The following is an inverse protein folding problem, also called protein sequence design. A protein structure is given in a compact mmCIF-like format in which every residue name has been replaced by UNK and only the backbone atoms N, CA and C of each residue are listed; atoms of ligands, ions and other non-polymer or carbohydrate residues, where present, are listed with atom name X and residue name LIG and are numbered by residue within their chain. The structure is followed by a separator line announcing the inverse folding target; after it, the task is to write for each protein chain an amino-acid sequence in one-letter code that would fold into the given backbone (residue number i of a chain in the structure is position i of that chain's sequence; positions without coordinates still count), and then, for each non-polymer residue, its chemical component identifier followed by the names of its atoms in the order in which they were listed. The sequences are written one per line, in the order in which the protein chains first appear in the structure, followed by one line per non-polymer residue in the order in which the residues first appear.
data_IF_530451719099
#
_entry.id   IF_530451719099
#
_cell.length_a   1.000
_cell.length_b   1.000
_cell.length_c   1.000
_cell.angle_alpha   90.00
_cell.angle_beta   90.00
_cell.angle_gamma   90.00
#
_symmetry.space_group_name_H-M   'P 1'
#
loop_
_entity.id
_entity.type
_entity.pdbx_description
1 polymer ?
#
# COMPACT_ATOMS: atom_id res chain seq x y z
N UNK A 1 20.80 -1.54 -26.57
CA UNK A 1 19.67 -0.70 -25.59
C UNK A 1 18.53 -2.22 -25.44
N UNK A 2 17.93 -2.39 -24.25
CA UNK A 2 17.41 -3.13 -24.32
C UNK A 2 15.69 -2.46 -24.59
N UNK A 3 14.63 -2.86 -25.72
CA UNK A 3 13.76 -1.90 -25.42
C UNK A 3 12.70 -2.50 -24.15
N UNK A 4 12.98 -1.19 -23.26
CA UNK A 4 11.45 -1.47 -22.28
C UNK A 4 10.30 -2.01 -22.88
N UNK A 5 10.10 -3.40 -22.35
CA UNK A 5 8.98 -3.83 -22.90
C UNK A 5 7.84 -3.12 -22.16
N UNK A 6 6.73 -2.50 -22.83
CA UNK A 6 6.01 -1.60 -22.24
C UNK A 6 4.88 -2.82 -21.76
N UNK A 7 4.52 -1.50 -20.62
CA UNK A 7 3.84 -2.63 -19.62
C UNK A 7 2.79 -3.17 -20.00
N UNK A 8 1.51 -4.30 -19.70
CA UNK A 8 0.63 -4.26 -20.30
C UNK A 8 -0.58 -4.04 -19.27
N UNK A 9 -1.48 -3.01 -19.72
CA UNK A 9 -2.30 -2.29 -18.42
C UNK A 9 -3.30 -3.27 -18.47
N UNK A 10 -3.44 -3.44 -16.75
CA UNK A 10 -4.79 -4.73 -16.53
C UNK A 10 -5.60 -4.20 -15.35
N UNK A 11 -6.97 -4.45 -15.27
CA UNK A 11 -7.42 -4.61 -14.28
C UNK A 11 -7.73 -5.94 -13.52
N UNK A 12 -7.86 -5.49 -12.07
CA UNK A 12 -8.41 -6.65 -11.30
C UNK A 12 -9.86 -7.16 -10.97
N UNK A 13 -10.26 -8.26 -11.42
CA UNK A 13 -12.00 -7.97 -10.97
C UNK A 13 -12.02 -9.74 -9.99
N UNK A 14 -13.28 -9.54 -10.15
CA UNK A 14 -14.03 -11.30 -9.36
C UNK A 14 -14.90 -11.60 -10.09
N UNK A 15 -14.92 -12.61 -10.79
CA UNK A 15 -16.00 -13.31 -11.68
C UNK A 15 -16.48 -14.55 -11.28
N UNK A 16 -17.57 -14.96 -11.41
CA UNK A 16 -18.71 -16.10 -10.98
C UNK A 16 -18.65 -17.07 -12.05
N UNK A 17 -17.83 -17.72 -12.29
CA UNK A 17 -18.10 -18.99 -12.92
C UNK A 17 -19.53 -19.48 -13.29
N UNK A 18 -19.76 -20.58 -14.18
CA UNK A 18 -21.20 -21.05 -14.48
C UNK A 18 -21.23 -22.17 -13.41
N UNK A 19 -20.05 -22.53 -12.93
CA UNK A 19 -21.09 -23.46 -11.62
C UNK A 19 -20.86 -22.31 -10.08
N UNK A 20 -20.86 -21.73 -9.96
CA UNK A 20 -21.30 -20.58 -8.74
C UNK A 20 -20.22 -20.34 -7.94
N UNK A 21 -18.78 -20.94 -8.54
CA UNK A 21 -17.37 -20.78 -7.86
C UNK A 21 -16.88 -19.03 -8.17
N UNK A 22 -16.40 -18.81 -7.41
CA UNK A 22 -16.28 -17.26 -7.51
C UNK A 22 -13.99 -17.16 -7.80
N UNK A 23 -13.93 -16.22 -8.76
CA UNK A 23 -12.28 -16.30 -8.36
C UNK A 23 -11.77 -15.10 -8.85
N UNK A 24 -10.33 -14.76 -8.92
CA UNK A 24 -9.86 -13.21 -9.49
C UNK A 24 -9.43 -13.71 -10.89
N UNK A 25 -9.64 -12.49 -11.36
CA UNK A 25 -9.74 -12.54 -12.83
C UNK A 25 -9.04 -11.40 -13.44
N UNK A 26 -8.68 -11.15 -14.59
CA UNK A 26 -7.48 -10.21 -15.22
C UNK A 26 -7.83 -9.81 -16.37
N UNK A 27 -8.51 -8.66 -16.33
CA UNK A 27 -9.13 -7.89 -17.31
C UNK A 27 -7.80 -7.15 -18.53
N UNK A 28 -7.86 -7.57 -19.67
CA UNK A 28 -6.84 -6.41 -20.15
C UNK A 28 -7.32 -6.15 -21.48
N UNK A 29 -6.53 -5.65 -22.50
CA UNK A 29 -6.56 -5.30 -24.07
C UNK A 29 -6.49 -6.58 -24.59
N UNK A 30 -7.40 -7.22 -25.83
CA UNK A 30 -7.50 -8.33 -26.30
C UNK A 30 -6.39 -7.97 -27.13
N UNK A 31 -6.11 -6.82 -28.16
CA UNK A 31 -4.81 -6.82 -28.73
C UNK A 31 -3.29 -7.06 -28.33
N UNK A 32 -3.79 -6.10 -26.57
CA UNK A 32 -2.47 -6.84 -25.89
C UNK A 32 -2.14 -8.97 -25.41
N UNK A 33 -3.28 -9.31 -25.31
CA UNK A 33 -3.35 -10.60 -25.09
C UNK A 33 -3.26 -11.21 -26.37
N UNK A 34 -3.49 -10.80 -27.24
CA UNK A 34 -3.15 -11.72 -28.85
C UNK A 34 -1.43 -11.52 -29.61
N UNK A 35 -1.00 -10.04 -29.08
CA UNK A 35 0.42 -10.13 -29.21
C UNK A 35 1.19 -10.77 -28.37
N UNK A 36 0.77 -10.74 -27.05
CA UNK A 36 1.66 -11.65 -26.34
C UNK A 36 1.83 -13.34 -26.10
N UNK A 37 0.95 -13.90 -26.94
CA UNK A 37 1.11 -15.27 -27.80
C UNK A 37 0.96 -16.14 -26.42
N UNK A 38 1.32 -17.07 -26.34
CA UNK A 38 0.44 -18.25 -25.16
C UNK A 38 1.27 -17.75 -23.63
N UNK A 39 2.67 -17.68 -23.77
CA UNK A 39 3.19 -17.06 -22.72
C UNK A 39 2.02 -15.86 -21.80
N UNK A 40 1.70 -15.14 -22.08
CA UNK A 40 0.83 -14.52 -21.59
C UNK A 40 -0.30 -15.17 -20.50
N UNK A 41 -0.97 -16.43 -20.17
CA UNK A 41 -1.28 -17.47 -20.24
C UNK A 41 -0.95 -17.78 -18.78
N UNK A 42 0.29 -17.94 -18.89
CA UNK A 42 1.27 -18.31 -17.78
C UNK A 42 1.34 -17.20 -16.56
N UNK A 43 1.88 -15.68 -17.53
CA UNK A 43 1.68 -14.43 -16.37
C UNK A 43 0.80 -14.33 -16.04
N UNK A 44 -0.43 -14.79 -16.57
CA UNK A 44 -1.98 -14.12 -15.61
C UNK A 44 -1.85 -15.22 -14.68
N UNK A 45 -1.86 -16.69 -14.85
CA UNK A 45 -1.70 -17.59 -13.80
C UNK A 45 -0.88 -17.29 -12.49
N UNK A 46 0.23 -16.62 -12.94
CA UNK A 46 1.45 -16.60 -11.45
C UNK A 46 1.20 -15.09 -10.92
N UNK A 47 0.44 -13.98 -11.81
CA UNK A 47 -0.25 -12.65 -11.31
C UNK A 47 -0.78 -13.34 -10.69
N UNK A 48 -2.29 -13.91 -10.78
CA UNK A 48 -3.33 -14.43 -9.79
C UNK A 48 -2.78 -14.81 -8.75
N UNK A 49 -1.89 -16.02 -8.43
CA UNK A 49 -1.44 -16.82 -7.56
C UNK A 49 -0.73 -15.60 -6.36
N UNK A 50 0.12 -15.02 -7.00
CA UNK A 50 0.97 -13.63 -6.57
C UNK A 50 0.13 -12.73 -5.98
N UNK A 51 -0.91 -12.16 -6.29
CA UNK A 51 -2.11 -11.60 -6.05
C UNK A 51 -2.57 -12.16 -4.38
N UNK A 52 -3.28 -13.08 -4.85
CA UNK A 52 -3.65 -14.07 -3.87
C UNK A 52 -3.11 -14.32 -2.95
N UNK A 53 -2.23 -14.62 -2.67
CA UNK A 53 -0.68 -15.25 -1.56
C UNK A 53 -0.14 -13.77 -1.03
N UNK A 54 -0.45 -12.00 -1.66
CA UNK A 54 -0.26 -10.76 -0.96
C UNK A 54 -1.20 -10.68 -0.15
N UNK A 55 -2.20 -10.76 -0.42
CA UNK A 55 -3.69 -9.85 0.34
C UNK A 55 -3.74 -11.36 1.00
N UNK A 56 -3.80 -12.42 1.43
CA UNK A 56 -3.61 -13.17 2.58
C UNK A 56 -2.50 -13.06 3.51
N UNK A 57 -1.31 -12.80 3.14
CA UNK A 57 -0.46 -12.75 4.04
C UNK A 57 -0.14 -11.05 4.76
N UNK A 58 -0.83 -10.14 4.13
CA UNK A 58 -1.48 -9.09 4.48
C UNK A 58 -2.42 -8.92 5.20
N UNK A 59 -3.68 -10.41 5.36
CA UNK A 59 -5.00 -10.32 6.27
C UNK A 59 -4.24 -11.07 7.40
N UNK A 60 -3.21 -12.32 7.12
CA UNK A 60 -2.63 -13.00 8.39
C UNK A 60 -2.10 -11.68 9.27
N UNK A 61 -1.09 -11.03 8.98
CA UNK A 61 -0.85 -9.45 9.72
C UNK A 61 -1.64 -9.42 10.20
N UNK A 62 -2.89 -8.82 9.95
CA UNK A 62 -3.91 -7.74 10.33
C UNK A 62 -4.68 -8.96 11.41
N UNK A 63 -4.90 -9.84 11.26
CA UNK A 63 -5.46 -10.83 12.21
C UNK A 63 -4.68 -11.60 12.97
N UNK A 64 -3.46 -11.41 13.09
CA UNK A 64 -2.78 -12.06 14.56
C UNK A 64 -3.03 -11.17 16.05
N UNK A 65 -3.40 -9.94 15.09
CA UNK A 65 -4.15 -8.88 16.31
C UNK A 65 -5.60 -9.58 16.91
N UNK A 66 -6.20 -10.19 16.16
CA UNK A 66 -7.75 -10.80 16.87
C UNK A 66 -7.70 -11.41 17.94
N UNK A 67 -7.15 -12.12 18.23
CA UNK A 67 -6.87 -12.79 20.19
C UNK A 67 -7.02 -11.89 20.92
N UNK A 68 -8.76 -11.44 21.05
CA UNK A 68 -9.84 -10.90 21.87
C UNK A 68 -9.11 -9.74 22.67
N UNK A 69 -8.36 -8.88 22.81
CA UNK A 69 -7.70 -7.75 23.35
C UNK A 69 -6.78 -6.58 23.04
N UNK A 70 -6.70 -7.35 21.89
CA UNK A 70 -4.91 -6.16 21.16
C UNK A 70 -5.77 -5.37 20.12
N UNK A 71 -5.65 -4.00 20.11
CA UNK A 71 -5.69 -3.11 19.11
C UNK A 71 -4.32 -3.89 17.76
N UNK A 72 -4.37 -3.62 16.98
CA UNK A 72 -3.37 -3.82 15.82
C UNK A 72 -2.79 -2.56 15.76
N UNK A 73 -1.43 -3.15 16.10
CA UNK A 73 -0.18 -2.31 16.71
C UNK A 73 0.15 -1.40 15.12
N UNK A 74 1.10 -0.17 15.02
CA UNK A 74 1.58 0.77 14.11
C UNK A 74 2.68 -0.09 13.15
N UNK A 75 3.31 -0.96 13.68
CA UNK A 75 4.30 -1.78 12.85
C UNK A 75 3.28 -3.05 12.28
N UNK A 76 2.42 -3.80 12.57
CA UNK A 76 1.43 -4.70 11.71
C UNK A 76 1.09 -3.74 10.82
N UNK A 77 0.68 -2.30 10.87
CA UNK A 77 -0.37 -2.02 9.48
C UNK A 77 0.85 -1.98 8.92
N UNK A 78 2.29 -1.29 9.24
CA UNK A 78 3.23 -0.85 8.55
C UNK A 78 3.74 -2.25 7.43
N UNK A 79 3.23 -3.28 8.06
CA UNK A 79 3.87 -4.49 7.35
C UNK A 79 2.95 -5.09 6.26
N UNK A 80 1.50 -5.07 7.03
CA UNK A 80 0.64 -5.42 5.80
C UNK A 80 0.48 -4.29 4.79
N UNK A 81 0.76 -2.70 4.86
CA UNK A 81 1.03 -1.96 3.56
C UNK A 81 2.12 -2.32 2.78
N UNK A 82 3.57 -2.78 3.20
CA UNK A 82 4.30 -3.21 2.84
C UNK A 82 4.39 -4.15 1.60
N UNK A 83 3.24 -5.08 2.11
CA UNK A 83 3.09 -6.70 1.10
C UNK A 83 2.70 -6.02 0.06
N UNK A 84 1.84 -4.81 0.31
CA UNK A 84 0.41 -4.71 -0.82
C UNK A 84 1.65 -4.02 -2.02
N UNK A 85 2.05 -2.91 -1.29
CA UNK A 85 3.19 -1.75 -1.68
C UNK A 85 4.45 -2.91 -2.70
N UNK A 86 4.68 -3.81 -2.33
CA UNK A 86 5.53 -4.65 -2.68
C UNK A 86 4.92 -5.75 -3.94
N UNK A 87 3.96 -6.34 -3.34
CA UNK A 87 3.35 -6.94 -4.94
C UNK A 87 3.36 -5.81 -6.03
N UNK A 88 2.86 -4.57 -6.00
CA UNK A 88 2.52 -3.40 -7.01
C UNK A 88 4.36 -3.51 -7.53
N UNK A 89 5.41 -3.15 -6.96
CA UNK A 89 6.46 -3.17 -7.04
C UNK A 89 6.93 -4.58 -8.09
N UNK A 90 6.62 -5.29 -7.75
CA UNK A 90 7.58 -6.62 -8.25
C UNK A 90 6.68 -7.21 -9.75
N UNK A 91 5.21 -6.78 -10.09
CA UNK A 91 4.42 -7.43 -11.00
C UNK A 91 4.36 -6.08 -12.52
N UNK A 92 5.39 -4.88 -11.34
CA UNK A 92 5.06 -3.64 -12.34
C UNK A 92 5.89 -3.64 -13.80
N UNK A 93 6.82 -4.47 -13.74
CA UNK A 93 7.28 -5.22 -14.97
C UNK A 93 6.83 -5.92 -16.14
N UNK A 94 6.01 -6.28 -15.40
CA UNK A 94 5.18 -7.31 -15.94
C UNK A 94 3.71 -7.01 -16.86
N UNK A 95 2.77 -5.92 -15.69
CA UNK A 95 1.29 -5.31 -15.47
C UNK A 95 1.31 -4.14 -15.08
N UNK A 96 0.42 -3.15 -15.58
CA UNK A 96 0.37 -2.36 -14.84
C UNK A 96 -1.59 -2.43 -14.52
N UNK A 97 -1.33 -2.21 -13.18
CA UNK A 97 -2.75 -2.43 -12.30
C UNK A 97 -3.57 -1.48 -12.17
N UNK A 98 -4.69 -0.56 -12.77
CA UNK A 98 -5.15 0.34 -12.89
C UNK A 98 -6.26 0.86 -12.03
N UNK A 99 -6.33 -0.60 -11.58
CA UNK A 99 -7.76 -0.64 -10.18
C UNK A 99 -7.25 -1.18 -8.69
N UNK A 100 -5.90 -1.02 -8.70
CA UNK A 100 -5.16 -2.06 -7.67
C UNK A 100 -5.84 -1.13 -6.41
N UNK A 101 -6.52 -0.05 -5.81
CA UNK A 101 -7.44 0.39 -4.56
C UNK A 101 -8.73 -0.23 -4.86
N UNK A 102 -8.94 -0.35 -5.41
CA UNK A 102 -10.40 -0.55 -5.74
C UNK A 102 -10.36 -2.75 -5.65
N UNK A 103 -9.53 -3.07 -5.80
CA UNK A 103 -9.56 -4.31 -5.90
C UNK A 103 -8.59 -4.98 -4.35
N UNK A 104 -7.86 -4.23 -3.96
CA UNK A 104 -7.19 -3.81 -2.70
C UNK A 104 -8.53 -4.02 -1.48
N UNK A 105 -9.42 -2.96 -1.72
CA UNK A 105 -10.44 -2.76 -1.08
C UNK A 105 -11.59 -3.80 -0.81
N UNK A 106 -11.63 -4.56 -1.98
CA UNK A 106 -12.81 -5.61 -2.00
C UNK A 106 -12.22 -6.54 -1.26
N UNK A 107 -10.83 -6.94 -2.15
CA UNK A 107 -10.18 -8.50 -1.43
C UNK A 107 -10.05 -8.12 -0.02
N UNK A 108 -9.66 -7.28 0.76
CA UNK A 108 -8.41 -7.03 1.99
C UNK A 108 -9.68 -6.49 2.97
N UNK A 109 -10.88 -6.04 2.64
CA UNK A 109 -12.11 -5.66 2.77
C UNK A 109 -11.66 -4.76 4.08
N UNK A 110 -11.21 -3.44 3.43
CA UNK A 110 -11.35 -2.26 4.34
C UNK A 110 -11.87 -1.33 2.99
N UNK A 111 -11.89 -0.22 3.88
CA UNK A 111 -12.55 0.95 2.58
C UNK A 111 -11.39 1.32 1.79
N UNK A 112 -11.04 1.73 0.44
CA UNK A 112 -10.56 2.29 -0.42
C UNK A 112 -9.73 3.32 0.49
N UNK A 113 -9.84 4.33 0.96
CA UNK A 113 -9.03 5.26 2.08
C UNK A 113 -8.02 4.60 2.83
N UNK A 114 -8.14 4.09 3.57
CA UNK A 114 -7.67 2.58 4.62
C UNK A 114 -6.40 1.93 3.53
N UNK A 115 -7.02 1.27 2.80
CA UNK A 115 -5.60 0.82 1.46
C UNK A 115 -4.61 1.65 1.62
N UNK A 116 -5.17 2.77 0.86
CA UNK A 116 -4.30 4.27 0.11
C UNK A 116 -3.21 4.41 1.50
N UNK A 117 -4.01 4.45 2.60
CA UNK A 117 -3.33 5.07 4.08
C UNK A 117 -2.03 4.09 4.33
N UNK A 118 -2.45 2.64 4.27
CA UNK A 118 -1.34 1.57 4.50
C UNK A 118 -0.14 1.56 3.30
N UNK A 119 -0.49 1.45 2.17
CA UNK A 119 0.37 1.47 1.03
C UNK A 119 1.20 2.45 1.00
N UNK A 120 0.68 3.90 1.06
CA UNK A 120 1.36 5.80 1.21
C UNK A 120 1.76 4.85 2.58
N UNK A 121 1.93 4.75 3.71
CA UNK A 121 2.82 4.78 5.36
C UNK A 121 3.66 3.64 4.53
N UNK A 122 3.75 2.45 4.48
CA UNK A 122 4.93 1.58 3.88
C UNK A 122 5.75 1.66 2.43
N UNK A 123 5.13 3.00 2.02
CA UNK A 123 6.09 3.24 1.13
C UNK A 123 6.96 4.79 1.28
N UNK A 124 6.47 5.55 2.53
CA UNK A 124 7.22 6.33 3.09
C UNK A 124 8.03 6.15 4.13
N UNK A 125 7.91 5.12 5.25
CA UNK A 125 8.26 4.59 6.13
C UNK A 125 9.31 3.33 5.79
N UNK A 126 10.78 2.87 6.31
CA UNK A 126 11.34 1.51 6.37
C UNK A 126 11.04 1.14 8.00
N UNK A 127 10.85 0.06 7.60
CA UNK A 127 10.78 -0.65 9.40
C UNK A 127 11.26 -0.73 10.61
N UNK A 128 12.37 0.58 10.24
CA UNK A 128 13.08 0.83 11.87
C UNK A 128 12.74 2.19 11.98
N UNK A 129 11.82 2.97 11.20
CA UNK A 129 11.29 4.13 11.28
C UNK A 129 9.81 3.54 12.23
N UNK A 130 9.26 2.76 12.24
CA UNK A 130 8.50 2.50 12.39
C UNK A 130 8.22 1.61 14.39
N UNK A 131 8.12 2.86 14.81
CA UNK A 131 7.65 1.89 16.43
C UNK A 131 6.35 2.40 16.65
N UNK A 132 6.12 1.56 17.86
CA UNK A 132 4.44 1.50 18.45
C UNK A 132 3.88 2.30 19.59
N UNK A 133 4.99 3.34 19.77
CA UNK A 133 4.66 3.83 20.41
C UNK A 133 4.36 5.42 20.00
N UNK A 134 4.19 5.49 18.65
CA UNK A 134 3.51 6.43 17.55
C UNK A 134 2.32 6.00 16.93
N UNK A 135 1.13 6.31 17.33
CA UNK A 135 -0.01 6.08 16.63
C UNK A 135 -0.06 5.81 15.68
N UNK A 136 -0.55 4.39 14.97
CA UNK A 136 -0.75 4.72 13.27
C UNK A 136 -1.15 5.95 12.39
N UNK A 137 -2.18 6.77 13.30
CA UNK A 137 -2.97 7.96 12.83
C UNK A 137 -2.21 8.62 12.90
N UNK A 138 -0.88 9.42 13.21
CA UNK A 138 -0.13 10.23 13.14
C UNK A 138 0.76 9.79 12.20
N UNK A 139 1.22 8.72 12.22
CA UNK A 139 2.57 8.42 10.75
C UNK A 139 0.96 8.65 9.72
N UNK A 140 -0.07 8.31 9.44
CA UNK A 140 -1.36 8.44 8.76
C UNK A 140 -0.95 10.15 8.04
N UNK A 141 -1.30 10.88 8.91
CA UNK A 141 -1.12 12.34 8.46
C UNK A 141 0.13 12.84 7.77
N UNK A 142 1.07 12.21 8.52
CA UNK A 142 3.07 12.49 8.02
C UNK A 142 2.62 12.01 6.59
N UNK A 143 2.22 10.87 6.42
CA UNK A 143 2.23 9.83 4.94
C UNK A 143 0.87 10.67 3.73
N UNK A 144 0.06 11.33 4.72
CA UNK A 144 -0.81 12.58 3.72
C UNK A 144 -0.40 13.78 2.98
N UNK A 145 1.11 14.17 3.43
CA UNK A 145 1.66 15.68 3.00
C UNK A 145 2.86 14.97 2.68
N UNK A 146 3.60 13.64 2.82
CA UNK A 146 4.65 13.18 2.63
C UNK A 146 5.20 14.12 1.10
N UNK A 147 4.56 13.91 0.08
CA UNK A 147 4.77 14.42 -0.99
C UNK A 147 5.50 16.28 -0.94
N UNK A 148 4.07 16.96 -0.24
CA UNK A 148 4.84 18.55 -0.45
C UNK A 148 6.04 18.76 0.29
N UNK A 149 6.06 17.70 1.82
CA UNK A 149 7.18 17.89 2.58
C UNK A 149 8.26 17.18 1.78
N UNK A 150 8.18 16.73 1.07
CA UNK A 150 9.68 15.95 -0.22
C UNK A 150 9.66 16.82 -1.38
N UNK A 151 8.87 17.13 -1.92
CA UNK A 151 9.32 18.59 -2.82
C UNK A 151 9.91 19.47 -1.57
N UNK A 152 9.96 19.59 -0.39
CA UNK A 152 10.64 20.42 0.07
C UNK A 152 11.78 20.39 0.72
N UNK A 153 12.02 19.06 0.83
CA UNK A 153 13.76 18.33 1.46
C UNK A 153 13.31 18.40 2.79
N UNK A 154 12.40 18.31 3.81
CA UNK A 154 11.86 18.44 5.10
C UNK A 154 11.17 17.26 5.57
N UNK A 155 10.73 16.54 4.63
CA UNK A 155 10.42 14.85 5.30
C UNK A 155 11.15 14.34 6.09
N UNK A 156 12.57 13.81 5.89
CA UNK A 156 13.26 13.25 6.92
C UNK A 156 13.60 13.95 7.66
N UNK A 157 13.73 15.19 8.07
CA UNK A 157 13.64 16.21 9.30
C UNK A 157 12.51 15.62 10.00
N UNK A 158 11.25 15.65 9.58
CA UNK A 158 10.45 15.78 10.18
C UNK A 158 9.89 14.19 10.91
N UNK A 159 10.78 13.23 9.87
CA UNK A 159 10.08 11.69 10.35
C UNK A 159 11.41 11.60 11.60
N UNK A 160 12.35 12.31 11.60
CA UNK A 160 12.87 12.53 12.71
C UNK A 160 12.98 12.87 13.79
N UNK A 161 11.91 14.05 13.77
CA UNK A 161 11.21 14.96 14.90
C UNK A 161 10.29 13.55 15.85
N UNK A 162 9.54 13.22 14.84
CA UNK A 162 8.47 12.32 15.14
C UNK A 162 9.07 11.21 15.84
N UNK A 163 10.38 10.62 15.35
CA UNK A 163 10.99 9.77 16.57
C UNK A 163 11.44 10.02 17.39
N UNK A 164 12.48 11.00 17.63
CA UNK A 164 12.78 11.84 18.84
C UNK A 164 11.54 12.23 20.07
N UNK A 165 10.69 12.68 19.36
CA UNK A 165 9.21 13.30 20.32
C UNK A 165 8.84 11.68 20.96
N UNK A 166 8.92 10.37 20.17
CA UNK A 166 7.75 9.61 20.53
C UNK A 166 9.15 8.92 21.72
N UNK A 167 10.82 9.09 21.32
CA UNK A 167 11.56 8.45 22.65
C UNK A 167 11.63 9.50 23.85
N UNK A 168 11.53 10.29 23.69
CA UNK A 168 11.31 11.58 24.72
C UNK A 168 9.59 11.86 25.55
N UNK A 169 8.89 10.60 25.22
CA UNK A 169 7.47 10.80 25.63
C UNK A 169 6.58 12.08 25.36
N UNK A 170 7.29 13.29 24.40
CA UNK A 170 6.97 14.82 24.13
C UNK A 170 5.83 14.03 22.86
N UNK A 171 5.32 12.70 22.51
CA UNK A 171 4.35 13.38 21.34
C UNK A 171 3.35 14.09 20.94
N UNK A 172 3.10 14.87 20.36
CA UNK A 172 2.10 15.66 20.20
C UNK A 172 0.55 14.68 19.68
N UNK A 173 -0.65 15.15 20.55
CA UNK A 173 -1.69 14.72 20.31
C UNK A 173 -1.74 14.91 18.25
N UNK A 174 -2.80 13.88 18.27
CA UNK A 174 -3.16 14.12 16.44
C UNK A 174 -3.12 15.31 15.95
N UNK A 175 -4.40 16.15 16.74
CA UNK A 175 -4.88 17.49 16.07
C UNK A 175 -4.17 18.28 16.02
N UNK A 176 -2.82 18.76 17.72
CA UNK A 176 -1.77 19.36 17.27
C UNK A 176 -0.81 18.84 15.96
N UNK A 177 -0.65 17.59 15.50
CA UNK A 177 0.44 17.31 15.03
C UNK A 177 -0.16 17.59 13.58
N UNK A 178 -1.42 17.24 13.17
CA UNK A 178 -2.14 18.02 12.02
C UNK A 178 -1.77 19.53 11.79
N UNK A 179 -2.07 20.00 13.07
CA UNK A 179 -2.30 21.43 12.84
C UNK A 179 -0.05 21.38 12.45
N UNK A 180 0.65 21.45 12.83
CA UNK A 180 2.27 21.42 12.94
C UNK A 180 2.14 21.04 11.02
N UNK A 181 2.16 19.89 10.86
CA UNK A 181 1.95 19.49 9.20
C UNK A 181 1.10 20.31 8.44
N UNK A 182 0.62 21.22 8.90
CA UNK A 182 -0.33 22.25 8.07
C UNK A 182 0.40 23.57 7.72
N UNK A 183 0.59 23.87 8.94
CA UNK A 183 1.95 24.98 9.09
C UNK A 183 3.28 24.37 8.32
N UNK A 184 3.76 23.78 8.22
CA UNK A 184 4.98 23.32 7.90
C UNK A 184 4.80 23.06 6.22
N UNK A 185 3.75 22.37 5.64
CA UNK A 185 3.64 22.41 4.54
C UNK A 185 2.68 23.44 3.66
N UNK A 186 2.54 24.56 3.86
CA UNK A 186 1.60 25.93 3.30
C UNK A 186 3.09 27.14 3.27
N UNK A 187 3.75 26.73 3.90
CA UNK A 187 4.80 27.61 3.84
C UNK A 187 5.58 28.24 2.35
N UNK A 188 5.02 28.72 1.60
CA UNK A 188 5.91 29.24 0.52
C UNK A 188 7.76 29.68 1.13
N UNK A 189 7.94 29.66 0.68
CA UNK A 189 9.59 30.19 0.83
C UNK A 189 9.54 31.61 -0.44
#
# INVERSE_FOLDING_TARGET
MAKSRKKIPVKIDWIVDETGKGGIEVIMNLEDFESSGTSIRESIRDFKKKYTDAINQAKTVEKSAKTKLKKISSKQRWKAGKILADFNKKIENEFEIKNYKEAYSRDFSLPIRSIRAYVDFATIFNEEEVVDEIPYSTYAELSSVANELKRRNILEIEKQRLLRWAKEGNLPNRDEYREHLRKISKHKG
#
